data_IF_063058185998
#
_entry.id   IF_063058185998
#
_cell.length_a   1.000
_cell.length_b   1.000
_cell.length_c   1.000
_cell.angle_alpha   90.00
_cell.angle_beta   90.00
_cell.angle_gamma   90.00
#
_symmetry.space_group_name_H-M   'P 1'
#
loop_
_entity.id
_entity.type
_entity.pdbx_description
1 polymer ?
#
# COMPACT_ATOMS: atom_id res chain seq x y z
N UNK A 1 -50.51 12.22 20.42
CA UNK A 1 -49.63 12.79 21.32
C UNK A 1 -48.29 12.42 21.58
N UNK A 2 -46.94 12.36 20.48
CA UNK A 2 -45.59 12.17 21.17
C UNK A 2 -45.00 12.98 22.50
N UNK A 3 -45.01 12.52 23.59
CA UNK A 3 -44.15 12.84 24.76
C UNK A 3 -42.92 12.84 24.52
N UNK A 4 -42.30 13.78 23.49
CA UNK A 4 -40.30 13.79 23.16
C UNK A 4 -40.22 14.42 24.46
N UNK A 5 -39.82 13.66 25.44
CA UNK A 5 -38.09 13.62 26.46
C UNK A 5 -37.19 13.67 25.69
N UNK A 6 -35.96 14.03 26.01
CA UNK A 6 -34.81 14.31 24.50
C UNK A 6 -34.20 13.51 24.22
N UNK A 7 -34.65 11.98 24.97
CA UNK A 7 -33.74 10.76 24.66
C UNK A 7 -34.70 9.78 24.63
N UNK A 8 -35.92 10.07 25.08
CA UNK A 8 -37.30 8.56 24.90
C UNK A 8 -38.03 9.28 23.71
N UNK A 9 -38.31 8.15 22.89
CA UNK A 9 -39.14 8.35 21.77
C UNK A 9 -40.54 7.13 21.65
N UNK A 10 -41.60 7.65 21.59
CA UNK A 10 -43.01 6.80 22.01
C UNK A 10 -43.79 6.98 21.19
N UNK A 11 -44.29 5.94 21.01
CA UNK A 11 -45.88 5.41 20.01
C UNK A 11 -46.58 4.36 20.71
N UNK A 12 -47.86 4.83 19.60
CA UNK A 12 -48.76 4.13 20.30
C UNK A 12 -48.74 3.04 19.32
N UNK A 13 -49.16 1.60 19.82
CA UNK A 13 -49.11 0.23 19.47
C UNK A 13 -50.23 -0.67 18.88
N UNK A 14 -51.49 -0.12 19.99
CA UNK A 14 -52.60 -1.02 20.34
C UNK A 14 -53.49 -1.03 21.41
N UNK A 15 -54.38 -0.73 20.91
CA UNK A 15 -55.00 -1.13 23.07
C UNK A 15 -54.83 0.17 24.13
N UNK A 16 -54.28 1.59 23.82
CA UNK A 16 -54.01 2.04 24.67
C UNK A 16 -52.32 1.70 25.27
N UNK A 17 -51.77 0.79 24.99
CA UNK A 17 -50.06 0.27 25.35
C UNK A 17 -49.41 1.31 24.28
N UNK A 18 -48.41 1.67 24.70
CA UNK A 18 -47.77 2.95 24.09
C UNK A 18 -46.03 2.37 24.65
N UNK A 19 -45.93 2.21 23.28
CA UNK A 19 -43.80 1.61 23.16
C UNK A 19 -42.94 2.75 23.42
N UNK A 20 -41.98 2.98 23.79
CA UNK A 20 -41.40 3.85 23.91
C UNK A 20 -39.92 2.99 23.69
N UNK A 21 -39.08 4.11 23.17
CA UNK A 21 -37.37 3.25 22.88
C UNK A 21 -36.64 4.79 23.81
N UNK A 22 -35.70 3.96 24.37
CA UNK A 22 -34.84 5.21 25.04
C UNK A 22 -33.30 4.57 24.58
N UNK A 23 -32.63 5.82 23.90
CA UNK A 23 -31.02 5.90 23.26
C UNK A 23 -30.02 6.24 24.69
N UNK A 24 -29.39 5.38 25.07
CA UNK A 24 -28.45 5.64 26.06
C UNK A 24 -27.31 6.39 25.72
N UNK A 25 -27.29 7.45 25.61
CA UNK A 25 -25.98 8.26 25.31
C UNK A 25 -24.48 7.75 25.67
N UNK A 26 -24.49 7.00 26.59
CA UNK A 26 -23.04 6.04 26.88
C UNK A 26 -22.59 5.26 26.16
N UNK A 27 -23.44 4.19 25.81
CA UNK A 27 -23.45 2.95 25.22
C UNK A 27 -24.19 2.43 23.66
N UNK A 28 -24.61 3.64 23.31
CA UNK A 28 -25.40 3.77 21.85
C UNK A 28 -26.45 2.79 21.93
N UNK A 29 -27.08 2.03 23.19
CA UNK A 29 -28.23 1.00 23.48
C UNK A 29 -29.22 1.76 23.18
N UNK A 30 -29.88 0.61 22.56
CA UNK A 30 -31.37 1.30 22.49
C UNK A 30 -32.07 0.33 23.69
N UNK A 31 -32.61 0.30 24.22
CA UNK A 31 -34.04 0.41 25.23
C UNK A 31 -35.60 0.26 24.66
N UNK A 32 -36.30 -1.04 25.14
CA UNK A 32 -37.58 -1.17 24.98
C UNK A 32 -38.19 -1.17 25.67
N UNK A 33 -39.20 -0.50 26.32
CA UNK A 33 -40.68 -0.46 27.31
C UNK A 33 -42.22 0.01 26.61
N UNK A 34 -42.90 -1.16 27.16
CA UNK A 34 -44.19 -1.19 27.03
C UNK A 34 -44.82 -0.41 28.45
N UNK A 35 -45.84 0.61 27.94
CA UNK A 35 -46.96 0.83 29.09
C UNK A 35 -48.44 0.86 28.40
N UNK A 36 -48.75 0.40 29.39
CA UNK A 36 -50.56 0.46 29.38
C UNK A 36 -51.22 1.30 30.62
N UNK A 37 -51.96 2.13 30.04
CA UNK A 37 -52.87 2.52 31.70
C UNK A 37 -54.05 2.78 31.02
N UNK A 38 -54.77 1.81 32.36
CA UNK A 38 -56.35 1.77 32.25
C UNK A 38 -56.92 3.10 32.90
N UNK A 39 -57.63 3.89 32.06
CA UNK A 39 -58.10 4.94 32.75
C UNK A 39 -59.68 5.26 33.52
N UNK A 40 -59.90 3.53 33.80
CA UNK A 40 -61.00 3.34 34.55
C UNK A 40 -60.60 2.79 36.01
N UNK A 41 -59.79 2.20 36.32
CA UNK A 41 -58.81 1.48 37.18
C UNK A 41 -57.57 2.06 37.76
N UNK A 42 -57.07 3.64 37.03
CA UNK A 42 -55.83 4.05 37.71
C UNK A 42 -54.61 3.28 37.89
N UNK A 43 -54.37 2.29 36.97
CA UNK A 43 -53.76 1.23 36.92
C UNK A 43 -52.85 1.31 35.90
N UNK A 44 -51.26 1.35 36.15
CA UNK A 44 -50.06 1.51 35.32
C UNK A 44 -49.31 0.40 34.92
N UNK A 45 -49.87 -0.52 33.87
CA UNK A 45 -48.46 -1.37 33.62
C UNK A 45 -47.71 -1.22 33.20
N UNK A 46 -46.29 -1.48 33.30
CA UNK A 46 -45.23 -1.37 32.40
C UNK A 46 -44.55 -3.02 32.31
N UNK A 47 -44.17 -3.18 31.13
CA UNK A 47 -43.54 -4.41 30.63
C UNK A 47 -42.20 -3.76 30.13
N UNK A 48 -40.92 -4.38 30.18
CA UNK A 48 -39.60 -3.57 30.00
C UNK A 48 -39.08 -5.08 28.95
N UNK A 49 -38.21 -4.91 27.93
CA UNK A 49 -37.84 -5.92 27.30
C UNK A 49 -36.18 -6.29 27.91
N UNK A 50 -36.34 -7.26 28.43
CA UNK A 50 -34.80 -7.82 28.83
C UNK A 50 -33.64 -7.53 28.76
N UNK A 51 -33.75 -7.66 27.08
CA UNK A 51 -32.47 -7.79 26.79
C UNK A 51 -32.55 -6.24 25.28
N UNK A 52 -31.10 -5.44 25.45
CA UNK A 52 -30.64 -4.46 25.29
C UNK A 52 -30.69 -4.90 23.85
N UNK A 53 -30.94 -3.81 22.50
CA UNK A 53 -30.28 -4.09 21.03
C UNK A 53 -28.66 -2.37 21.14
N UNK A 54 -28.09 -3.08 21.29
CA UNK A 54 -26.53 -2.40 21.23
C UNK A 54 -26.11 -3.03 20.05
N UNK A 55 -25.39 -1.62 19.46
CA UNK A 55 -24.69 -1.67 17.90
C UNK A 55 -23.01 -2.63 18.52
N UNK A 56 -23.19 -3.62 17.34
CA UNK A 56 -21.57 -4.27 16.88
C UNK A 56 -20.81 -3.63 17.63
N UNK A 57 -19.37 -3.69 18.35
CA UNK A 57 -18.13 -3.38 18.25
C UNK A 57 -17.66 -3.03 17.44
N UNK A 58 -17.21 -2.17 16.48
CA UNK A 58 -16.58 -2.22 15.47
C UNK A 58 -15.17 -2.70 15.50
N UNK A 59 -14.78 -3.33 14.91
CA UNK A 59 -13.14 -3.81 14.83
C UNK A 59 -12.49 -3.08 14.64
N UNK A 60 -11.29 -2.41 15.33
CA UNK A 60 -10.53 -1.06 14.66
C UNK A 60 -9.31 -1.47 14.44
N UNK A 61 -8.98 -2.62 15.08
CA UNK A 61 -7.66 -3.11 14.75
C UNK A 61 -7.43 -3.61 13.30
N UNK A 62 -8.96 -3.94 12.88
CA UNK A 62 -8.55 -4.45 11.33
C UNK A 62 -8.72 -4.06 10.65
N UNK A 63 -9.43 -2.28 10.77
CA UNK A 63 -9.12 -1.24 9.84
C UNK A 63 -8.09 -1.23 9.70
N UNK A 64 -7.41 -0.68 10.93
CA UNK A 64 -6.06 -0.31 11.32
C UNK A 64 -4.87 -0.70 10.37
N UNK A 65 -4.80 -2.40 10.46
CA UNK A 65 -3.95 -3.11 10.10
C UNK A 65 -4.15 -3.15 8.18
N UNK A 66 -5.74 -3.22 7.84
CA UNK A 66 -6.32 -2.89 6.47
C UNK A 66 -5.12 -1.94 5.80
N UNK A 67 -5.64 -0.34 6.06
CA UNK A 67 -5.12 0.35 5.95
C UNK A 67 -3.62 0.47 5.34
N UNK A 68 -2.89 -0.12 6.73
CA UNK A 68 -1.03 0.09 6.51
C UNK A 68 -0.65 -1.22 5.61
N UNK A 69 -1.52 -2.39 5.81
CA UNK A 69 -1.33 -3.03 3.99
C UNK A 69 -1.40 -2.89 2.84
N UNK A 70 -2.96 -1.85 2.50
CA UNK A 70 -3.30 -0.61 1.46
C UNK A 70 -2.05 0.23 0.74
N UNK A 71 -1.39 0.81 1.93
CA UNK A 71 -0.50 1.89 1.84
C UNK A 71 1.01 1.31 1.29
N UNK A 72 1.61 -0.10 2.15
CA UNK A 72 2.59 -0.55 2.08
C UNK A 72 2.24 -1.53 0.44
N UNK A 73 1.28 -2.00 -0.37
CA UNK A 73 1.17 -2.35 -1.32
C UNK A 73 0.78 -1.14 -2.68
N UNK A 74 0.23 0.21 -2.50
CA UNK A 74 0.50 1.10 -3.03
C UNK A 74 2.03 1.12 -3.44
N UNK A 75 2.34 1.71 -2.43
CA UNK A 75 4.26 1.80 -2.56
C UNK A 75 4.97 0.80 -2.80
N UNK A 76 4.61 0.18 -2.86
CA UNK A 76 5.27 -1.14 -3.87
C UNK A 76 4.61 -0.87 -5.04
N UNK A 77 3.47 -1.20 -5.51
CA UNK A 77 3.25 -0.59 -6.70
C UNK A 77 4.44 0.03 -7.56
N UNK A 78 4.15 1.62 -7.02
CA UNK A 78 4.75 2.69 -7.50
C UNK A 78 6.17 2.66 -7.28
N UNK A 79 6.60 1.74 -6.20
CA UNK A 79 7.92 1.79 -5.98
C UNK A 79 8.56 0.95 -7.22
N UNK A 80 7.76 -0.58 -7.67
CA UNK A 80 8.04 -1.01 -9.19
C UNK A 80 7.98 -0.61 -9.99
N UNK A 81 7.26 0.37 -10.50
CA UNK A 81 6.92 1.20 -11.77
C UNK A 81 7.86 2.48 -11.77
N UNK A 82 8.44 3.09 -11.09
CA UNK A 82 9.58 3.94 -10.59
C UNK A 82 10.87 2.93 -11.13
N UNK A 83 10.78 1.76 -10.54
CA UNK A 83 12.16 1.14 -10.72
C UNK A 83 12.19 0.56 -12.07
N UNK A 84 11.27 0.06 -13.14
CA UNK A 84 10.99 -0.11 -14.22
C UNK A 84 11.14 1.22 -14.89
N UNK A 85 11.02 2.17 -15.10
CA UNK A 85 10.94 3.14 -15.54
C UNK A 85 12.59 3.89 -15.28
N UNK A 86 13.35 3.81 -14.14
CA UNK A 86 14.21 4.23 -14.32
C UNK A 86 15.47 3.26 -14.83
N UNK A 87 15.36 1.74 -14.87
CA UNK A 87 16.56 0.78 -15.51
C UNK A 87 16.17 0.90 -16.71
N UNK A 88 15.10 1.05 -17.26
CA UNK A 88 14.88 1.42 -19.04
C UNK A 88 15.71 2.49 -19.38
N UNK A 89 15.57 3.43 -18.64
CA UNK A 89 16.32 5.07 -18.54
C UNK A 89 17.77 4.79 -18.78
N UNK A 90 18.12 3.65 -17.67
CA UNK A 90 19.70 3.71 -17.54
C UNK A 90 20.16 2.97 -18.72
N UNK A 91 19.49 1.69 -19.22
CA UNK A 91 19.53 0.93 -20.04
C UNK A 91 20.06 1.26 -21.47
N UNK A 92 18.55 2.43 -21.29
CA UNK A 92 18.87 3.06 -22.93
C UNK A 92 19.74 4.38 -22.88
N UNK A 93 20.69 4.57 -21.86
CA UNK A 93 22.14 6.03 -21.77
C UNK A 93 22.99 4.46 -21.97
N UNK A 94 22.75 3.29 -20.96
CA UNK A 94 24.01 2.70 -21.07
C UNK A 94 24.05 2.19 -22.89
N UNK A 95 23.46 1.16 -23.34
CA UNK A 95 23.62 1.02 -24.87
C UNK A 95 24.08 2.26 -25.50
N UNK A 96 23.86 3.66 -25.76
CA UNK A 96 24.04 4.52 -26.38
C UNK A 96 25.87 4.92 -26.05
N UNK A 97 26.09 4.40 -24.51
CA UNK A 97 27.34 4.88 -24.04
C UNK A 97 28.50 3.88 -24.83
N UNK A 98 28.18 2.23 -24.68
CA UNK A 98 28.68 1.20 -25.23
C UNK A 98 29.02 1.26 -27.09
N UNK A 99 27.90 1.82 -27.52
CA UNK A 99 28.10 1.94 -28.91
C UNK A 99 28.87 2.90 -29.37
N UNK A 100 29.09 4.17 -28.56
CA UNK A 100 30.26 5.17 -28.18
C UNK A 100 31.35 4.74 -28.08
N UNK A 101 31.39 4.11 -27.38
CA UNK A 101 32.93 3.42 -26.66
C UNK A 101 33.38 2.10 -27.86
N UNK A 102 32.60 1.64 -28.22
CA UNK A 102 32.99 0.79 -29.35
C UNK A 102 33.08 1.43 -30.93
N UNK A 103 32.54 2.13 -31.32
CA UNK A 103 32.83 3.34 -32.46
C UNK A 103 34.29 4.09 -32.08
N UNK A 104 34.78 4.46 -30.42
CA UNK A 104 36.05 4.99 -30.16
C UNK A 104 36.61 4.17 -29.89
N UNK A 105 36.88 2.87 -29.68
CA UNK A 105 37.73 1.63 -30.04
C UNK A 105 38.12 2.05 -31.39
N UNK A 106 38.73 3.05 -31.80
CA UNK A 106 39.18 2.83 -33.25
C UNK A 106 39.54 2.05 -34.30
N UNK A 107 38.47 2.39 -35.05
CA UNK A 107 38.95 1.44 -36.52
C UNK A 107 40.53 1.09 -36.78
N UNK A 108 40.48 0.22 -36.11
CA UNK A 108 41.75 -0.49 -36.72
C UNK A 108 41.66 -1.73 -37.84
N UNK A 109 40.94 -1.16 -39.11
CA UNK A 109 41.37 -0.62 -40.29
C UNK A 109 42.60 -0.18 -40.46
N UNK A 110 43.83 -0.96 -40.39
CA UNK A 110 45.37 -0.83 -41.09
C UNK A 110 45.27 -0.10 -42.65
N UNK A 111 44.91 0.84 -41.91
CA UNK A 111 45.11 1.72 -43.61
C UNK A 111 46.96 1.49 -43.99
N UNK A 112 46.38 0.91 -45.31
CA UNK A 112 47.37 -0.06 -46.38
C UNK A 112 48.91 0.57 -46.62
N UNK A 113 48.81 2.68 -46.19
CA UNK A 113 49.52 3.09 -46.31
C UNK A 113 50.53 3.46 -44.85
N UNK A 114 49.94 3.05 -43.87
CA UNK A 114 50.40 3.03 -42.77
C UNK A 114 51.32 2.62 -41.99
N UNK A 115 52.84 3.11 -41.84
CA UNK A 115 53.96 1.75 -41.10
C UNK A 115 53.93 2.40 -39.81
N UNK A 116 53.85 1.14 -38.68
CA UNK A 116 54.14 1.38 -37.43
C UNK A 116 55.77 1.87 -37.11
N UNK A 117 55.91 3.39 -36.30
CA UNK A 117 56.67 3.57 -36.14
C UNK A 117 57.65 2.99 -35.11
N UNK A 118 57.36 1.67 -35.00
CA UNK A 118 58.44 0.92 -34.08
C UNK A 118 59.77 0.63 -34.97
N UNK A 119 60.86 0.90 -34.41
CA UNK A 119 61.90 0.25 -34.77
C UNK A 119 62.66 -0.93 -33.99
N UNK A 120 62.15 -1.99 -34.99
CA UNK A 120 63.04 -2.68 -33.43
C UNK A 120 64.65 -2.96 -34.40
N UNK A 121 65.22 -2.59 -32.99
CA UNK A 121 67.15 -2.32 -33.31
C UNK A 121 67.22 -3.82 -32.91
N UNK A 122 67.61 -4.58 -33.86
CA UNK A 122 68.56 -5.96 -33.82
C UNK A 122 69.94 -5.85 -33.43
N UNK A 123 70.26 -5.91 -31.59
CA UNK A 123 71.62 -5.98 -31.70
C UNK A 123 72.16 -6.55 -31.85
N UNK A 124 72.95 -6.11 -32.69
CA UNK A 124 74.59 -7.16 -33.13
C UNK A 124 75.17 -8.10 -32.12
N UNK A 125 75.16 -7.69 -31.26
CA UNK A 125 76.68 -8.38 -30.08
C UNK A 125 75.61 -9.99 -29.57
N UNK A 126 74.63 -10.35 -29.95
CA UNK A 126 73.70 -11.50 -29.64
C UNK A 126 73.55 -12.74 -31.26
N UNK A 127 74.35 -12.22 -31.92
CA UNK A 127 74.24 -13.07 -33.07
C UNK A 127 75.67 -13.86 -33.08
N UNK A 128 76.67 -13.72 -32.05
CA UNK A 128 78.33 -14.45 -32.29
C UNK A 128 78.04 -15.06 -30.77
N UNK A 129 78.23 -16.26 -30.42
CA UNK A 129 78.56 -16.93 -29.70
C UNK A 129 78.09 -18.53 -29.87
N UNK A 130 78.58 -19.01 -31.25
CA UNK A 130 77.98 -20.89 -31.06
C UNK A 130 79.43 -20.81 -32.13
N UNK A 131 80.37 -20.64 -32.10
CA UNK A 131 81.64 -21.02 -32.33
C UNK A 131 82.60 -21.20 -31.91
N UNK A 132 83.16 -22.20 -30.76
CA UNK A 132 83.79 -23.00 -30.13
C UNK A 132 82.92 -23.60 -29.03
N UNK A 133 82.53 -25.35 -28.54
CA UNK A 133 83.86 -25.95 -28.49
C UNK A 133 83.73 -26.91 -28.97
N UNK A 134 85.32 -27.73 -29.77
CA UNK A 134 85.54 -29.08 -30.11
C UNK A 134 85.56 -30.10 -29.04
#
# INVERSE_FOLDING_TARGET
PSLYTNNVNCFIVLNDTTECQFVDPADDCTFYFLFYQDEKADNLTVWVKEEKDCPPPVPILAIVLGVIAGIVILGLILLLVWKLLTVLHDRAEFAKFDNERLMAKWDTNENPIYKQATTTFKNPVYAGNSAKTK
#
